data_IF_162930885067
#
_entry.id   IF_162930885067
#
_cell.length_a   1.000
_cell.length_b   1.000
_cell.length_c   1.000
_cell.angle_alpha   90.00
_cell.angle_beta   90.00
_cell.angle_gamma   90.00
#
_symmetry.space_group_name_H-M   'P 1'
#
loop_
_entity.id
_entity.type
_entity.pdbx_description
1 polymer ?
#
# COMPACT_ATOMS: atom_id res chain seq x y z
N UNK A 1 24.76 -23.49 6.09
CA UNK A 1 23.31 -22.24 6.17
C UNK A 1 22.12 -22.16 6.08
N UNK A 2 21.10 -21.68 6.50
CA UNK A 2 19.99 -21.21 5.89
C UNK A 2 19.92 -20.54 4.87
N UNK A 3 19.50 -20.03 3.75
CA UNK A 3 19.24 -19.44 2.71
C UNK A 3 18.54 -17.77 3.64
N UNK A 4 19.13 -16.43 3.37
CA UNK A 4 18.24 -15.88 3.85
C UNK A 4 17.10 -15.63 3.12
N UNK A 5 16.32 -16.49 2.11
CA UNK A 5 15.25 -16.77 1.61
C UNK A 5 14.17 -17.37 2.85
N UNK A 6 14.65 -18.34 3.15
CA UNK A 6 14.12 -19.34 4.78
C UNK A 6 13.73 -18.59 5.62
N UNK A 7 15.31 -17.73 6.31
CA UNK A 7 15.04 -17.13 7.22
C UNK A 7 14.15 -15.77 7.14
N UNK A 8 13.39 -15.33 5.97
CA UNK A 8 12.52 -14.31 5.70
C UNK A 8 11.47 -14.88 5.70
N UNK A 9 10.74 -16.01 5.11
CA UNK A 9 9.69 -16.84 4.96
C UNK A 9 8.96 -17.33 6.45
N UNK A 10 10.46 -17.57 6.82
CA UNK A 10 9.60 -18.31 8.52
C UNK A 10 9.58 -16.98 9.21
N UNK A 11 10.11 -16.04 9.13
CA UNK A 11 10.14 -14.80 10.05
C UNK A 11 7.99 -14.32 9.59
N UNK A 12 8.14 -14.22 8.16
CA UNK A 12 6.70 -13.78 8.05
C UNK A 12 5.43 -14.67 7.95
N UNK A 13 5.83 -16.14 8.12
CA UNK A 13 4.81 -16.87 8.37
C UNK A 13 4.60 -16.97 9.86
N UNK A 14 5.34 -16.90 10.83
CA UNK A 14 5.23 -16.35 12.26
C UNK A 14 5.03 -15.43 12.74
N UNK A 15 5.03 -14.29 11.81
CA UNK A 15 4.34 -13.12 12.07
C UNK A 15 3.22 -12.89 11.60
N UNK A 16 2.07 -13.50 10.20
CA UNK A 16 1.12 -13.90 9.97
C UNK A 16 0.06 -15.30 10.65
N UNK A 17 0.97 -15.85 11.58
CA UNK A 17 0.34 -17.15 12.35
C UNK A 17 -0.59 -16.46 13.64
N UNK A 18 -0.56 -14.92 13.79
CA UNK A 18 -1.33 -14.48 14.70
C UNK A 18 -2.48 -13.45 14.27
N UNK A 19 -3.70 -13.71 13.81
CA UNK A 19 -4.40 -13.21 12.98
C UNK A 19 -4.82 -11.71 13.34
N UNK A 20 -4.49 -11.68 14.95
CA UNK A 20 -5.07 -10.46 15.66
C UNK A 20 -3.97 -9.14 15.96
N UNK A 21 -2.49 -9.62 15.38
CA UNK A 21 -1.47 -8.84 15.42
C UNK A 21 -0.58 -8.47 14.42
N UNK A 22 -1.00 -9.98 13.34
CA UNK A 22 -0.17 -9.73 11.85
C UNK A 22 0.04 -8.29 11.19
N UNK A 23 -0.68 -7.19 11.14
CA UNK A 23 -0.79 -5.90 10.71
C UNK A 23 0.21 -4.92 10.81
N UNK A 24 0.37 -5.51 12.68
CA UNK A 24 1.36 -4.39 13.63
C UNK A 24 0.84 -3.32 13.98
N UNK A 25 1.89 -2.66 13.97
CA UNK A 25 1.51 -1.41 14.90
C UNK A 25 0.20 -0.41 13.71
N UNK A 26 -0.90 0.07 14.13
CA UNK A 26 -2.26 0.38 13.81
C UNK A 26 -2.10 1.76 14.10
N UNK A 27 -1.77 2.80 13.80
CA UNK A 27 -1.90 4.25 13.62
C UNK A 27 -2.97 5.18 13.67
N UNK A 28 -3.61 5.19 12.54
CA UNK A 28 -4.96 5.79 12.43
C UNK A 28 -6.28 5.35 12.30
N UNK A 29 -6.92 5.11 12.66
CA UNK A 29 -8.36 4.16 12.45
C UNK A 29 -9.33 4.62 10.97
N UNK A 30 -8.95 3.70 9.98
CA UNK A 30 -9.44 3.45 9.01
C UNK A 30 -10.19 5.06 8.08
N UNK A 31 -9.27 6.11 8.27
CA UNK A 31 -9.96 7.38 7.53
C UNK A 31 -8.13 8.07 7.35
N UNK A 32 -8.01 8.22 5.91
CA UNK A 32 -7.27 9.51 5.90
C UNK A 32 -7.16 10.66 6.45
N UNK A 33 -6.48 11.31 7.07
CA UNK A 33 -6.95 12.95 7.42
C UNK A 33 -5.83 13.94 7.02
N UNK A 34 -5.41 14.03 5.35
CA UNK A 34 -4.81 15.29 4.89
C UNK A 34 -5.41 16.49 5.09
N UNK A 35 -4.65 17.21 5.17
CA UNK A 35 -4.84 18.73 5.47
C UNK A 35 -5.88 19.26 5.18
N UNK A 36 -6.53 19.44 4.25
CA UNK A 36 -7.72 19.84 3.70
C UNK A 36 -8.68 19.24 4.47
N UNK A 37 -9.44 17.69 4.43
CA UNK A 37 -10.16 16.89 5.07
C UNK A 37 -10.06 17.46 6.93
N UNK A 38 -8.50 17.50 7.26
CA UNK A 38 -8.61 18.14 8.26
C UNK A 38 -9.32 19.16 8.88
N UNK A 39 -8.89 20.11 8.13
CA UNK A 39 -9.52 21.84 7.84
C UNK A 39 -10.73 21.95 7.79
N UNK A 40 -11.77 20.87 7.12
CA UNK A 40 -13.15 20.83 6.74
C UNK A 40 -13.49 20.62 8.30
N UNK A 41 -13.09 19.52 8.76
CA UNK A 41 -13.52 19.07 10.19
C UNK A 41 -13.61 19.76 11.15
N UNK A 42 -12.18 20.38 11.62
CA UNK A 42 -11.76 20.84 12.69
C UNK A 42 -12.67 22.48 12.44
N UNK A 43 -13.08 23.34 11.11
CA UNK A 43 -13.79 24.33 10.87
C UNK A 43 -15.25 23.76 11.42
N UNK A 44 -15.59 22.36 10.70
CA UNK A 44 -17.58 22.49 10.76
C UNK A 44 -17.27 22.42 12.71
N UNK A 45 -16.48 21.65 13.11
CA UNK A 45 -16.26 21.67 14.47
C UNK A 45 -16.48 22.93 15.51
N UNK A 46 -15.80 24.15 15.08
CA UNK A 46 -15.81 25.11 15.13
C UNK A 46 -16.54 26.29 14.71
N UNK A 47 -16.95 26.11 14.00
CA UNK A 47 -18.40 26.53 13.49
C UNK A 47 -19.56 26.34 14.28
N UNK A 48 -19.79 25.33 14.58
CA UNK A 48 -21.01 24.51 15.36
C UNK A 48 -20.52 25.22 17.13
N UNK A 49 -19.93 24.52 17.16
CA UNK A 49 -19.40 24.28 18.69
C UNK A 49 -18.72 25.81 19.29
N UNK A 50 -17.73 26.44 18.68
CA UNK A 50 -16.56 27.65 19.00
C UNK A 50 -15.48 26.80 19.84
N UNK A 51 -15.04 27.59 20.85
CA UNK A 51 -14.38 26.79 22.02
C UNK A 51 -15.12 25.69 23.37
N UNK A 52 -16.44 25.43 23.16
CA UNK A 52 -17.56 25.23 23.54
C UNK A 52 -17.45 23.56 23.44
N UNK A 53 -17.61 22.90 24.47
CA UNK A 53 -17.33 21.11 24.94
C UNK A 53 -18.44 20.72 24.48
N UNK A 54 -18.81 19.85 23.57
CA UNK A 54 -19.72 19.06 22.73
C UNK A 54 -20.61 17.75 23.23
N UNK A 55 -21.40 17.14 22.70
CA UNK A 55 -21.30 15.60 22.97
C UNK A 55 -21.40 15.12 21.73
N UNK A 56 -20.26 13.91 22.08
CA UNK A 56 -19.73 12.60 21.14
C UNK A 56 -20.70 11.71 21.23
N UNK A 57 -22.11 11.03 21.05
CA UNK A 57 -22.92 10.72 21.22
C UNK A 57 -22.37 8.95 21.52
N UNK A 58 -22.65 8.44 22.81
CA UNK A 58 -22.94 6.86 22.56
C UNK A 58 -23.63 6.19 21.87
N UNK A 59 -23.35 4.82 21.40
CA UNK A 59 -24.48 3.81 20.48
C UNK A 59 -24.04 4.52 18.99
N UNK A 60 -25.21 3.74 18.14
CA UNK A 60 -24.34 3.64 16.76
C UNK A 60 -25.61 4.55 15.89
N UNK A 61 -25.15 4.81 14.77
CA UNK A 61 -26.41 5.70 13.77
C UNK A 61 -27.82 4.31 13.98
N UNK A 62 -28.72 4.82 14.31
CA UNK A 62 -29.80 3.64 14.05
C UNK A 62 -30.04 3.08 12.18
N UNK A 63 -29.78 3.95 11.27
CA UNK A 63 -29.97 3.80 10.16
C UNK A 63 -28.62 4.06 9.65
N UNK A 64 -27.35 3.09 9.42
CA UNK A 64 -26.02 3.54 9.36
C UNK A 64 -26.11 3.98 7.73
N UNK A 65 -25.67 5.20 7.69
CA UNK A 65 -25.11 5.44 6.31
C UNK A 65 -23.89 5.35 5.88
N UNK A 66 -23.60 5.17 4.54
CA UNK A 66 -21.64 5.42 4.02
C UNK A 66 -21.16 6.64 4.04
N UNK A 67 -22.56 7.96 4.24
CA UNK A 67 -21.68 9.00 4.20
C UNK A 67 -23.40 9.76 4.42
N UNK A 68 -22.99 10.60 5.43
CA UNK A 68 -24.01 11.87 5.97
C UNK A 68 -24.22 12.57 4.36
N UNK A 69 -25.54 12.83 4.29
CA UNK A 69 -25.76 14.22 3.48
C UNK A 69 -26.64 15.22 3.93
N UNK A 70 -26.12 16.69 3.81
CA UNK A 70 -27.01 17.87 4.16
C UNK A 70 -28.56 17.57 4.28
N UNK A 71 -29.16 17.44 5.04
CA UNK A 71 -30.94 17.82 5.14
C UNK A 71 -31.34 15.91 5.30
N UNK A 72 -30.17 14.94 5.26
CA UNK A 72 -30.71 13.51 5.95
C UNK A 72 -31.58 13.55 7.28
N UNK A 73 -32.66 12.68 6.88
CA UNK A 73 -33.35 12.57 8.34
C UNK A 73 -32.40 12.23 9.64
N UNK A 74 -31.89 12.94 10.42
CA UNK A 74 -31.28 12.94 12.05
C UNK A 74 -32.08 12.16 12.78
N UNK A 75 -31.38 10.83 13.12
CA UNK A 75 -31.74 10.07 14.27
C UNK A 75 -30.78 9.71 15.57
N UNK A 76 -31.40 9.34 16.77
CA UNK A 76 -30.97 9.46 17.75
C UNK A 76 -30.71 7.62 18.57
N UNK A 77 -29.23 7.54 18.48
CA UNK A 77 -29.02 6.53 19.49
C UNK A 77 -29.92 5.86 20.64
N UNK A 78 -31.02 5.00 20.98
CA UNK A 78 -31.67 4.57 21.86
C UNK A 78 -31.48 5.33 23.53
N UNK A 79 -29.93 5.54 23.91
CA UNK A 79 -29.90 5.73 24.64
C UNK A 79 -29.44 7.37 25.13
N UNK A 80 -29.83 8.07 23.96
CA UNK A 80 -29.81 9.85 23.91
C UNK A 80 -30.70 10.06 23.50
N UNK A 81 -30.72 11.59 23.78
CA UNK A 81 -31.74 12.30 23.67
C UNK A 81 -31.68 13.43 22.15
N UNK A 82 -32.27 13.81 21.43
CA UNK A 82 -31.72 14.58 20.47
C UNK A 82 -31.25 16.20 20.55
N UNK A 83 -31.68 16.53 21.65
CA UNK A 83 -31.08 17.86 22.51
C UNK A 83 -29.59 17.36 22.95
N UNK A 84 -29.02 16.21 22.97
CA UNK A 84 -27.86 15.87 23.46
C UNK A 84 -27.49 16.08 22.16
N UNK A 85 -27.91 14.98 20.80
CA UNK A 85 -27.65 14.74 19.63
C UNK A 85 -27.20 16.10 18.68
N UNK A 86 -27.55 16.84 19.43
CA UNK A 86 -27.81 18.39 18.15
C UNK A 86 -26.97 18.89 17.85
N UNK A 87 -25.72 19.05 18.65
CA UNK A 87 -24.40 19.04 18.09
C UNK A 87 -23.88 19.19 17.01
N UNK A 88 -23.78 17.12 17.44
CA UNK A 88 -22.77 16.66 16.46
C UNK A 88 -23.64 16.49 15.44
N UNK A 89 -25.19 16.39 14.83
CA UNK A 89 -25.78 16.57 13.81
C UNK A 89 -25.11 17.30 13.14
N UNK A 90 -25.07 19.09 13.58
CA UNK A 90 -25.25 19.98 12.79
C UNK A 90 -23.60 20.47 12.70
N UNK A 91 -22.65 19.31 13.29
CA UNK A 91 -21.28 19.18 12.73
C UNK A 91 -21.20 18.48 11.78
N UNK A 92 -21.59 16.79 11.65
CA UNK A 92 -22.16 16.88 10.45
C UNK A 92 -22.73 16.97 9.21
N UNK A 93 -23.30 17.78 9.37
CA UNK A 93 -24.18 18.65 8.45
C UNK A 93 -23.21 19.50 7.95
N UNK A 94 -22.70 20.57 8.75
CA UNK A 94 -21.63 21.49 7.98
C UNK A 94 -20.82 20.74 7.35
N UNK A 95 -19.78 19.39 7.68
CA UNK A 95 -18.67 18.84 7.02
C UNK A 95 -19.73 18.64 5.68
N UNK A 96 -21.03 17.44 5.45
CA UNK A 96 -21.56 17.39 4.17
C UNK A 96 -22.09 18.77 3.45
N UNK A 97 -21.75 20.09 3.84
CA UNK A 97 -22.06 21.21 3.04
C UNK A 97 -20.45 21.58 2.94
N UNK A 98 -19.72 20.90 3.30
CA UNK A 98 -18.55 21.69 2.47
C UNK A 98 -18.24 20.56 1.16
N UNK A 99 -17.94 21.41 -0.52
CA UNK A 99 -17.72 20.91 -1.15
C UNK A 99 -16.43 20.64 -1.48
N UNK A 100 -16.00 19.89 -0.63
CA UNK A 100 -14.50 19.12 -0.74
C UNK A 100 -14.75 17.68 -0.98
N UNK A 101 -13.70 16.95 -2.31
CA UNK A 101 -13.88 15.67 -2.79
C UNK A 101 -13.57 15.19 -1.65
N UNK A 102 -13.77 13.68 -1.54
CA UNK A 102 -13.66 12.50 -0.24
C UNK A 102 -13.56 12.65 1.38
N UNK A 103 -14.30 14.23 1.38
CA UNK A 103 -14.14 14.90 2.83
C UNK A 103 -15.32 14.18 4.05
N UNK A 104 -16.39 13.35 2.43
CA UNK A 104 -17.73 13.09 3.24
C UNK A 104 -17.42 12.05 5.06
N UNK A 105 -18.50 11.99 5.67
CA UNK A 105 -18.32 11.50 7.16
C UNK A 105 -19.67 10.87 7.30
N UNK A 106 -19.72 9.87 7.94
CA UNK A 106 -20.88 9.37 8.99
C UNK A 106 -21.07 9.58 9.97
N UNK A 107 -21.89 9.33 10.20
CA UNK A 107 -22.27 9.42 12.51
C UNK A 107 -20.91 8.67 13.07
N UNK A 108 -20.98 7.43 12.09
CA UNK A 108 -20.57 6.24 12.67
C UNK A 108 -18.59 6.53 12.68
N UNK A 109 -18.73 6.56 11.38
CA UNK A 109 -17.40 7.10 11.00
C UNK A 109 -16.20 8.25 11.29
N UNK A 110 -17.21 9.35 12.13
CA UNK A 110 -16.89 10.60 12.68
C UNK A 110 -16.34 10.18 14.09
N UNK A 111 -17.30 9.57 14.72
CA UNK A 111 -17.34 9.01 16.35
C UNK A 111 -16.56 7.94 16.08
N UNK A 112 -16.46 6.70 15.32
CA UNK A 112 -15.61 5.77 15.63
C UNK A 112 -13.88 5.45 15.23
N UNK A 113 -13.49 6.79 13.90
CA UNK A 113 -12.29 6.91 13.26
C UNK A 113 -11.99 8.36 13.19
N UNK A 114 -12.79 9.22 13.00
CA UNK A 114 -12.19 10.78 13.09
C UNK A 114 -11.75 11.35 14.44
N UNK A 115 -12.49 11.13 15.32
CA UNK A 115 -12.77 12.12 16.66
C UNK A 115 -11.07 11.59 17.61
N UNK A 116 -10.70 9.32 17.32
CA UNK A 116 -10.24 9.00 18.17
C UNK A 116 -8.93 9.31 17.77
N UNK A 117 -8.42 9.50 15.99
CA UNK A 117 -7.63 10.49 15.84
C UNK A 117 -6.96 11.44 15.93
N UNK A 118 -8.44 12.14 16.40
CA UNK A 118 -7.76 13.86 16.48
C UNK A 118 -7.99 14.44 17.69
N UNK A 119 -8.15 12.97 18.54
CA UNK A 119 -7.16 13.04 20.37
C UNK A 119 -6.42 13.16 20.09
N UNK A 120 -5.86 11.83 19.23
CA UNK A 120 -4.18 11.25 19.53
C UNK A 120 -3.35 12.49 18.47
N UNK A 121 -3.50 13.17 18.14
CA UNK A 121 -3.11 14.14 17.62
C UNK A 121 -3.37 15.63 18.32
N UNK A 122 -3.57 15.53 19.09
CA UNK A 122 -3.84 16.67 20.64
C UNK A 122 -4.92 17.70 20.13
N UNK A 123 -6.02 17.80 18.81
CA UNK A 123 -6.34 18.84 17.73
C UNK A 123 -8.22 18.58 19.04
N UNK A 124 -8.25 17.51 19.67
CA UNK A 124 -9.62 17.57 20.25
C UNK A 124 -9.38 16.73 21.25
N UNK A 125 -9.73 17.46 22.85
CA UNK A 125 -9.65 16.68 24.08
C UNK A 125 -10.99 16.04 24.14
N UNK A 126 -11.14 14.79 24.67
CA UNK A 126 -12.71 13.93 24.55
C UNK A 126 -12.25 13.22 26.42
N UNK A 127 -13.48 13.68 26.62
CA UNK A 127 -13.46 13.46 28.31
C UNK A 127 -14.70 12.04 28.73
N UNK A 128 -14.48 11.45 29.07
CA UNK A 128 -15.63 10.12 29.34
C UNK A 128 -16.61 10.56 30.44
N UNK A 129 -17.84 10.34 29.96
CA UNK A 129 -18.70 10.83 31.36
C UNK A 129 -18.43 9.57 32.37
N UNK A 130 -17.91 9.13 33.21
CA UNK A 130 -17.82 8.48 34.23
C UNK A 130 -17.61 6.59 33.98
N UNK A 131 -18.09 6.28 32.95
CA UNK A 131 -17.58 4.82 32.43
C UNK A 131 -17.07 4.49 31.07
N UNK A 132 -17.17 3.47 31.29
CA UNK A 132 -16.88 2.63 29.50
C UNK A 132 -18.22 2.46 28.75
N UNK A 133 -18.46 2.99 27.88
CA UNK A 133 -19.47 2.92 26.97
C UNK A 133 -20.68 4.10 26.88
N UNK A 134 -20.44 5.12 27.57
CA UNK A 134 -21.00 6.36 27.87
C UNK A 134 -20.67 7.49 27.01
N UNK A 135 -21.45 8.21 26.61
CA UNK A 135 -21.13 9.44 25.74
C UNK A 135 -20.08 10.54 26.27
N UNK A 136 -19.16 10.46 25.03
CA UNK A 136 -17.95 11.68 25.65
C UNK A 136 -18.38 12.81 25.67
N UNK A 137 -17.63 13.79 26.32
CA UNK A 137 -17.53 15.61 25.97
C UNK A 137 -16.30 15.51 25.08
N UNK A 138 -16.51 16.42 24.08
CA UNK A 138 -15.43 16.57 23.28
C UNK A 138 -15.04 18.13 23.11
N UNK A 139 -14.01 18.73 22.78
CA UNK A 139 -13.85 19.88 22.82
C UNK A 139 -12.20 19.97 22.18
N UNK A 140 -12.34 21.49 21.39
CA UNK A 140 -11.31 21.58 20.61
C UNK A 140 -10.18 21.92 21.68
N UNK A 141 -9.18 21.83 21.32
CA UNK A 141 -7.28 22.13 22.26
C UNK A 141 -7.09 23.95 22.01
N UNK A 142 -6.28 23.91 22.20
CA UNK A 142 -5.88 25.21 21.93
C UNK A 142 -5.10 25.51 20.93
N UNK A 143 -4.06 24.43 20.23
CA UNK A 143 -3.89 24.24 18.97
C UNK A 143 -4.68 23.74 17.86
N UNK A 144 -5.42 23.49 18.00
CA UNK A 144 -6.68 23.39 17.09
C UNK A 144 -7.30 24.86 16.60
N UNK A 145 -7.50 25.38 17.77
CA UNK A 145 -8.12 27.16 17.75
C UNK A 145 -6.83 27.73 17.00
N UNK A 146 -5.75 27.81 17.51
CA UNK A 146 -4.27 28.37 16.55
C UNK A 146 -4.09 28.02 15.24
N UNK A 147 -4.54 26.48 14.51
CA UNK A 147 -4.73 26.38 13.88
C UNK A 147 -5.80 26.77 12.85
N UNK A 148 -7.01 26.93 13.28
CA UNK A 148 -8.08 27.88 12.70
C UNK A 148 -7.52 29.16 12.24
N UNK A 149 -7.06 30.13 13.02
CA UNK A 149 -6.80 31.69 13.40
C UNK A 149 -5.38 31.65 12.73
N UNK A 150 -4.12 30.65 12.46
CA UNK A 150 -3.28 30.59 12.38
C UNK A 150 -2.90 30.74 10.34
N UNK A 151 -1.75 31.78 10.29
CA UNK A 151 -1.57 31.67 8.40
C UNK A 151 -1.10 30.55 7.93
N UNK A 152 -0.70 30.02 6.70
CA UNK A 152 -0.58 28.85 6.49
C UNK A 152 0.74 28.15 6.52
N UNK A 153 1.62 28.53 7.23
CA UNK A 153 2.87 28.69 7.54
C UNK A 153 2.45 27.75 8.51
N UNK A 154 1.85 28.51 9.86
CA UNK A 154 1.56 28.06 11.32
C UNK A 154 0.73 27.17 11.46
N UNK A 155 0.00 26.64 10.06
CA UNK A 155 -1.41 25.81 9.93
C UNK A 155 -0.84 24.23 9.63
N UNK A 156 0.56 24.44 8.70
CA UNK A 156 0.98 23.58 8.19
C UNK A 156 1.98 23.04 9.43
N UNK A 157 2.58 23.98 10.17
CA UNK A 157 3.59 23.17 11.07
C UNK A 157 2.34 22.62 12.41
N UNK A 158 1.38 22.99 12.56
CA UNK A 158 0.44 22.50 13.52
C UNK A 158 0.02 21.27 13.49
N UNK A 159 -0.74 21.01 11.78
CA UNK A 159 -0.63 19.89 11.49
C UNK A 159 0.19 18.72 11.71
N UNK A 160 1.42 19.34 10.70
CA UNK A 160 2.65 18.10 11.00
C UNK A 160 2.76 17.89 12.28
N UNK A 161 3.04 18.67 13.23
CA UNK A 161 3.08 17.87 14.73
C UNK A 161 1.96 17.24 15.21
N UNK A 162 0.69 17.47 14.74
CA UNK A 162 -0.21 16.97 15.37
C UNK A 162 0.11 15.27 14.64
N UNK A 163 -0.03 15.11 13.40
CA UNK A 163 0.53 14.11 12.19
C UNK A 163 1.62 13.67 13.03
N UNK A 164 2.48 13.77 13.30
CA UNK A 164 3.61 13.07 14.17
C UNK A 164 3.16 12.47 15.29
N UNK A 165 2.24 12.97 15.77
CA UNK A 165 1.55 12.34 17.38
C UNK A 165 1.04 10.72 16.89
N UNK A 166 0.37 10.90 15.75
CA UNK A 166 -0.42 9.73 15.25
C UNK A 166 1.00 8.69 15.48
N UNK A 167 2.03 9.38 14.11
CA UNK A 167 2.71 8.31 14.15
C UNK A 167 4.15 7.67 14.72
N UNK A 168 4.08 8.36 16.10
CA UNK A 168 4.91 8.10 17.19
C UNK A 168 5.67 6.43 17.47
N UNK A 169 4.34 5.55 16.94
CA UNK A 169 4.79 4.38 17.68
C UNK A 169 5.56 3.71 16.05
N UNK A 170 5.61 4.46 15.18
CA UNK A 170 6.90 3.56 13.95
C UNK A 170 8.14 4.93 14.33
N UNK A 171 8.24 5.65 14.59
CA UNK A 171 9.42 6.39 14.14
C UNK A 171 10.51 5.93 14.52
N UNK A 172 11.02 5.23 16.16
CA UNK A 172 12.46 4.35 16.29
C UNK A 172 12.61 3.41 15.54
N UNK A 173 11.67 2.75 15.08
CA UNK A 173 11.77 1.99 14.16
C UNK A 173 12.32 2.11 12.88
N UNK A 174 11.36 3.04 12.14
CA UNK A 174 12.12 3.64 10.81
C UNK A 174 13.22 4.20 10.92
N UNK A 175 13.46 5.30 11.71
CA UNK A 175 15.04 5.96 11.61
C UNK A 175 16.13 4.79 12.37
N UNK A 176 15.93 3.76 12.81
CA UNK A 176 16.79 2.65 13.19
C UNK A 176 16.91 2.19 11.58
N UNK A 177 16.17 1.95 10.48
CA UNK A 177 16.51 1.63 9.54
C UNK A 177 16.79 2.49 8.60
N UNK A 178 16.52 3.82 8.43
CA UNK A 178 17.06 4.66 7.70
C UNK A 178 18.54 4.88 8.17
N UNK A 179 18.60 4.79 9.27
CA UNK A 179 20.28 4.85 9.62
C UNK A 179 20.75 3.90 8.81
N UNK A 180 20.51 2.69 8.13
CA UNK A 180 20.94 2.00 7.69
C UNK A 180 21.01 1.26 6.38
N UNK A 181 19.58 2.02 5.69
CA UNK A 181 19.41 1.98 4.69
C UNK A 181 19.25 3.31 4.24
N UNK A 182 19.38 3.60 2.71
CA UNK A 182 18.98 4.66 2.35
C UNK A 182 17.57 4.69 1.93
N UNK A 183 16.55 3.77 1.69
CA UNK A 183 15.22 3.90 1.83
C UNK A 183 14.56 2.68 2.31
N UNK A 184 13.18 3.11 2.53
CA UNK A 184 12.02 1.89 3.19
C UNK A 184 11.20 1.93 2.09
N UNK A 185 10.15 1.32 1.54
CA UNK A 185 9.22 0.85 0.34
C UNK A 185 8.15 0.33 1.25
N UNK A 186 6.99 0.77 0.79
CA UNK A 186 5.49 0.10 1.18
C UNK A 186 5.36 -1.35 1.64
N UNK A 187 6.14 -2.44 0.96
CA UNK A 187 6.19 -3.71 1.59
C UNK A 187 7.50 -4.23 2.63
N UNK A 188 8.42 -2.82 2.35
CA UNK A 188 9.36 -3.26 3.56
C UNK A 188 9.02 -2.71 4.97
N UNK A 189 8.17 -2.02 4.61
CA UNK A 189 7.29 -1.07 6.38
C UNK A 189 6.08 -1.98 6.50
N UNK A 190 5.56 -2.55 5.70
CA UNK A 190 4.45 -3.51 6.28
C UNK A 190 4.85 -5.03 6.41
N UNK A 191 5.43 -5.79 6.23
CA UNK A 191 6.33 -6.77 6.50
C UNK A 191 7.57 -7.06 7.25
N UNK A 192 8.03 -5.81 7.58
CA UNK A 192 8.76 -5.77 8.57
C UNK A 192 8.91 -4.37 9.84
N UNK A 193 8.48 -3.09 9.38
CA UNK A 193 8.61 -2.35 10.50
C UNK A 193 7.39 -2.10 11.35
N UNK A 194 6.15 -2.21 11.00
CA UNK A 194 5.48 -2.37 11.65
C UNK A 194 5.46 -3.91 12.34
N UNK A 195 5.86 -4.36 12.36
CA UNK A 195 5.64 -5.70 12.97
C UNK A 195 6.14 -5.49 14.44
N UNK A 196 5.48 -5.14 15.70
CA UNK A 196 5.06 -5.24 17.07
C UNK A 196 4.89 -6.51 18.01
N UNK A 197 5.09 -7.96 17.29
CA UNK A 197 5.63 -8.60 17.48
C UNK A 197 6.77 -9.08 18.12
N UNK A 198 7.83 -8.52 17.80
CA UNK A 198 9.60 -8.64 18.11
C UNK A 198 10.02 -7.32 18.43
N UNK A 199 10.84 -7.56 18.92
CA UNK A 199 11.98 -6.10 19.08
C UNK A 199 12.76 -5.42 17.43
N UNK A 200 12.63 -4.07 17.44
CA UNK A 200 13.11 -3.18 16.35
C UNK A 200 14.55 -4.17 15.50
N UNK A 201 15.46 -4.26 16.43
CA UNK A 201 16.76 -5.13 16.15
C UNK A 201 16.35 -6.68 15.27
N UNK A 202 15.06 -7.35 15.81
CA UNK A 202 15.14 -8.38 15.15
C UNK A 202 14.42 -7.86 13.63
N UNK A 203 13.20 -6.99 13.14
CA UNK A 203 12.98 -6.46 12.19
C UNK A 203 13.84 -6.20 11.42
N UNK A 204 14.51 -5.32 11.32
CA UNK A 204 15.84 -5.07 11.23
C UNK A 204 16.56 -5.82 10.26
N UNK A 205 16.89 -6.36 11.04
CA UNK A 205 17.53 -7.60 10.38
C UNK A 205 17.31 -8.30 9.62
N UNK A 206 16.08 -8.86 9.88
CA UNK A 206 15.27 -9.70 8.79
C UNK A 206 14.71 -8.57 7.55
N UNK A 207 14.40 -7.51 7.53
CA UNK A 207 14.32 -6.45 6.30
C UNK A 207 15.95 -6.27 5.94
N UNK A 208 17.23 -6.32 6.22
CA UNK A 208 18.04 -6.60 5.63
C UNK A 208 18.57 -8.06 5.24
N UNK A 209 17.98 -9.14 5.22
CA UNK A 209 17.96 -10.26 4.40
C UNK A 209 17.07 -10.01 3.29
N UNK A 210 15.79 -9.87 3.70
CA UNK A 210 14.99 -9.26 2.80
C UNK A 210 15.33 -8.32 1.48
N UNK A 211 16.42 -6.96 1.48
CA UNK A 211 16.96 -6.55 0.63
C UNK A 211 18.23 -7.01 0.12
N UNK A 212 18.66 -8.45 0.28
CA UNK A 212 19.34 -8.85 -0.33
C UNK A 212 18.97 -10.40 -1.23
N UNK A 213 17.54 -10.12 -1.14
CA UNK A 213 16.93 -11.44 -2.00
C UNK A 213 16.53 -10.81 -3.37
N UNK A 214 16.67 -11.39 -4.45
CA UNK A 214 16.23 -11.03 -5.78
C UNK A 214 14.84 -11.19 -6.02
N UNK A 215 14.89 -10.23 -7.21
CA UNK A 215 13.82 -10.22 -7.29
C UNK A 215 12.73 -11.18 -7.43
N UNK A 216 13.04 -12.40 -8.17
CA UNK A 216 11.97 -13.52 -8.42
C UNK A 216 12.08 -13.87 -6.90
N UNK A 217 13.04 -13.95 -6.14
CA UNK A 217 12.60 -14.73 -4.72
C UNK A 217 11.66 -13.60 -4.15
N UNK A 218 12.06 -12.28 -4.27
CA UNK A 218 10.78 -11.42 -3.38
C UNK A 218 9.72 -11.83 -4.10
N UNK A 219 9.14 -11.59 -5.41
CA UNK A 219 7.93 -12.12 -5.80
C UNK A 219 7.20 -13.18 -5.55
N UNK A 220 8.51 -15.07 -5.29
CA UNK A 220 7.75 -15.57 -4.59
C UNK A 220 7.31 -16.07 -3.35
N UNK A 221 8.17 -15.10 -2.43
CA UNK A 221 7.65 -14.65 -1.17
C UNK A 221 6.33 -14.22 -0.49
N UNK A 222 6.08 -13.45 -1.63
CA UNK A 222 5.19 -12.55 -1.60
C UNK A 222 3.62 -13.10 -1.75
N UNK A 223 4.27 -14.06 -3.36
CA UNK A 223 3.23 -15.16 -3.51
C UNK A 223 2.85 -16.15 -2.65
N UNK A 224 3.55 -16.82 -1.71
CA UNK A 224 3.58 -17.61 -0.77
C UNK A 224 2.50 -17.28 0.45
N UNK A 225 3.23 -15.89 0.93
CA UNK A 225 2.32 -15.24 1.78
C UNK A 225 1.05 -14.92 1.74
N UNK A 226 0.76 -14.26 0.81
CA UNK A 226 -0.65 -13.95 -0.10
C UNK A 226 -1.50 -15.43 0.08
N UNK A 227 -0.70 -16.75 -0.69
CA UNK A 227 -1.43 -18.02 -0.24
C UNK A 227 -1.71 -18.13 0.70
N UNK A 228 -0.77 -17.78 1.60
CA UNK A 228 -1.07 -18.64 3.31
C UNK A 228 -2.12 -17.85 3.61
N UNK A 229 -2.36 -16.62 3.56
CA UNK A 229 -3.13 -15.43 3.54
C UNK A 229 -4.87 -15.79 3.08
N UNK A 230 -4.86 -15.82 1.91
CA UNK A 230 -5.99 -16.14 1.25
C UNK A 230 -6.66 -17.55 1.91
N UNK A 231 -6.14 -18.40 1.55
CA UNK A 231 -6.46 -19.62 2.73
C UNK A 231 -7.43 -19.15 4.08
N UNK A 232 -7.02 -18.11 4.69
CA UNK A 232 -7.89 -17.46 5.76
C UNK A 232 -9.00 -16.52 5.57
N UNK A 233 -9.02 -16.46 4.51
CA UNK A 233 -10.28 -15.29 3.48
C UNK A 233 -11.42 -15.77 3.79
N UNK A 234 -11.97 -17.72 3.61
CA UNK A 234 -13.09 -17.67 3.30
C UNK A 234 -14.48 -17.61 4.14
N UNK A 235 -15.44 -17.90 3.77
CA UNK A 235 -17.21 -17.55 4.32
C UNK A 235 -16.81 -17.75 5.76
N UNK A 236 -16.71 -19.12 6.02
CA UNK A 236 -16.54 -19.71 7.37
C UNK A 236 -15.43 -19.53 8.45
N UNK A 237 -14.60 -18.63 7.76
CA UNK A 237 -13.41 -18.07 9.08
C UNK A 237 -14.14 -17.10 9.55
N UNK A 238 -14.09 -17.13 10.71
CA UNK A 238 -14.41 -15.61 11.96
C UNK A 238 -14.02 -14.70 11.44
N UNK A 239 -14.38 -13.33 11.66
CA UNK A 239 -13.84 -12.51 10.91
C UNK A 239 -12.12 -11.79 11.72
N UNK A 240 -12.03 -12.27 13.03
CA UNK A 240 -11.68 -12.06 14.25
C UNK A 240 -10.07 -13.09 13.43
N UNK A 241 -9.99 -14.15 12.46
CA UNK A 241 -8.98 -14.78 12.18
C UNK A 241 -8.93 -15.04 10.94
N UNK A 242 -9.22 -13.59 10.39
CA UNK A 242 -9.10 -13.32 8.87
C UNK A 242 -7.74 -12.87 8.16
N UNK A 243 -6.65 -13.17 7.62
CA UNK A 243 -6.07 -12.68 6.92
C UNK A 243 -6.04 -12.08 5.68
N UNK A 244 -6.13 -10.71 5.88
CA UNK A 244 -6.48 -9.25 4.68
C UNK A 244 -5.20 -8.88 4.40
N UNK A 245 -4.48 -9.03 3.16
CA UNK A 245 -3.18 -9.07 2.29
C UNK A 245 -3.46 -7.35 2.27
N UNK A 246 -4.66 -6.85 1.18
CA UNK A 246 -4.80 -5.63 0.29
C UNK A 246 -4.91 -5.10 1.56
N UNK A 247 -6.12 -5.26 3.03
CA UNK A 247 -6.04 -3.90 3.98
C UNK A 247 -4.72 -3.65 4.53
N UNK A 248 -3.71 -5.01 5.50
CA UNK A 248 -2.84 -4.67 5.41
C UNK A 248 -1.91 -3.97 5.05
N UNK A 249 -1.46 -4.14 3.19
CA UNK A 249 -1.22 -3.18 2.49
C UNK A 249 -1.97 -1.55 2.43
N UNK A 250 -2.87 -1.41 2.59
CA UNK A 250 -3.99 -0.39 2.58
C UNK A 250 -3.28 0.80 3.85
N UNK A 251 -3.25 -0.02 4.93
CA UNK A 251 -2.60 0.37 6.48
C UNK A 251 -1.29 0.78 6.25
N UNK A 252 -0.57 -0.07 5.45
CA UNK A 252 1.25 0.85 5.44
C UNK A 252 1.36 1.74 4.67
N UNK A 253 0.48 1.98 3.39
CA UNK A 253 0.38 3.13 2.52
C UNK A 253 -0.23 4.75 2.69
N UNK A 254 -0.91 3.88 3.85
CA UNK A 254 -1.68 5.58 4.86
C UNK A 254 -0.36 6.20 6.00
N UNK A 255 0.53 5.14 6.60
CA UNK A 255 1.58 5.35 7.38
C UNK A 255 2.58 6.08 6.06
N UNK A 256 2.87 5.46 5.28
CA UNK A 256 3.61 6.37 3.94
C UNK A 256 3.20 7.79 3.55
N UNK A 257 1.98 7.94 3.68
CA UNK A 257 1.14 8.81 3.08
C UNK A 257 1.15 10.03 4.35
N UNK A 258 1.10 9.35 5.54
CA UNK A 258 1.37 10.54 6.51
C UNK A 258 2.42 11.31 6.86
N UNK A 259 3.64 9.84 6.66
CA UNK A 259 5.26 10.69 6.37
C UNK A 259 5.74 11.70 5.67
N UNK A 260 4.90 11.59 4.45
CA UNK A 260 4.76 12.58 3.68
C UNK A 260 4.64 14.66 4.27
N UNK A 261 3.82 14.56 5.49
CA UNK A 261 3.46 15.88 6.17
C UNK A 261 4.68 16.20 7.31
N UNK A 262 5.64 15.20 7.71
CA UNK A 262 6.11 14.98 9.13
C UNK A 262 7.73 15.48 8.36
N UNK A 263 8.05 16.50 9.35
CA UNK A 263 9.20 16.73 9.32
C UNK A 263 10.53 15.78 9.40
N UNK A 264 11.87 15.80 8.58
CA UNK A 264 12.55 14.33 8.84
C UNK A 264 12.21 13.85 8.33
N UNK A 265 11.51 13.60 7.32
CA UNK A 265 11.12 12.56 5.70
C UNK A 265 11.19 13.05 4.61
N UNK A 266 10.75 11.85 3.49
CA UNK A 266 10.81 12.49 2.11
C UNK A 266 10.40 11.09 1.91
N UNK A 267 9.06 11.27 0.87
CA UNK A 267 8.15 10.49 0.67
C UNK A 267 8.23 10.54 -1.29
N UNK A 268 8.65 9.48 -1.57
CA UNK A 268 8.51 9.76 -3.31
C UNK A 268 7.40 8.27 -3.70
N UNK A 269 6.84 8.94 -5.06
CA UNK A 269 6.18 8.39 -5.49
C UNK A 269 4.49 7.24 -4.70
N UNK A 270 4.05 8.02 -3.44
CA UNK A 270 3.47 7.74 -2.54
C UNK A 270 3.59 5.99 -1.94
N UNK A 271 5.07 5.55 -2.34
CA UNK A 271 5.35 4.05 -2.09
C UNK A 271 6.81 4.27 -1.18
N UNK A 272 7.74 5.28 -1.16
CA UNK A 272 9.20 4.85 -0.49
C UNK A 272 9.27 6.16 0.33
N UNK A 273 10.17 5.73 1.85
CA UNK A 273 10.10 6.76 2.55
C UNK A 273 11.78 7.18 3.15
N UNK A 274 12.29 8.23 2.81
CA UNK A 274 13.86 8.57 3.06
C UNK A 274 13.94 9.74 3.76
N UNK A 275 15.61 9.54 4.43
CA UNK A 275 15.64 10.99 5.21
C UNK A 275 15.92 12.38 4.12
N UNK A 276 15.29 13.33 4.58
CA UNK A 276 15.57 14.24 3.98
C UNK A 276 17.10 14.67 3.67
N UNK A 277 17.87 15.65 1.95
CA UNK A 277 18.64 15.43 1.32
C UNK A 277 19.68 14.16 1.68
N UNK A 278 19.09 13.07 1.61
CA UNK A 278 19.32 11.74 0.56
C UNK A 278 19.22 12.05 -0.93
N UNK A 279 20.21 13.07 -1.19
CA UNK A 279 19.92 13.45 -2.70
C UNK A 279 20.15 12.03 -3.74
N UNK A 280 20.32 10.88 -3.44
CA UNK A 280 21.31 10.30 -4.47
C UNK A 280 20.33 8.84 -4.46
N UNK A 281 19.32 8.56 -4.38
CA UNK A 281 18.28 7.94 -4.94
C UNK A 281 17.34 8.76 -6.14
N UNK A 282 18.17 8.38 -7.08
CA UNK A 282 17.73 8.52 -8.29
C UNK A 282 16.60 7.51 -8.29
N UNK A 283 15.18 8.30 -8.57
CA UNK A 283 14.09 7.39 -8.96
C UNK A 283 14.27 6.90 -10.35
N UNK A 284 14.49 6.05 -9.73
CA UNK A 284 14.74 4.84 -11.05
C UNK A 284 12.85 4.51 -11.64
N UNK A 285 12.85 5.07 -12.60
CA UNK A 285 11.02 5.09 -13.43
C UNK A 285 11.50 4.32 -14.20
N UNK A 286 10.83 3.27 -14.43
CA UNK A 286 10.87 2.61 -15.32
C UNK A 286 9.79 3.00 -16.63
N UNK A 287 10.25 3.06 -17.47
CA UNK A 287 9.58 3.30 -19.01
C UNK A 287 10.36 2.73 -19.81
N UNK A 288 9.18 1.93 -20.40
CA UNK A 288 9.61 1.31 -21.67
C UNK A 288 10.05 2.32 -22.70
N UNK A 289 10.91 1.99 -23.65
CA UNK A 289 11.35 2.22 -24.85
C UNK A 289 10.49 1.67 -26.20
N UNK A 290 9.43 3.65 -26.74
CA UNK A 290 8.72 2.52 -28.13
C UNK A 290 9.56 2.32 -29.14
N UNK A 291 10.91 2.97 -29.39
CA UNK A 291 11.91 2.11 -30.20
C UNK A 291 12.35 0.39 -30.12
N UNK A 292 12.30 0.30 -28.99
CA UNK A 292 12.33 -1.26 -28.69
C UNK A 292 11.34 -2.63 -29.49
N UNK A 293 10.53 -1.72 -29.12
CA UNK A 293 8.74 -2.26 -29.57
C UNK A 293 9.21 -2.21 -31.16
N UNK A 294 9.56 -1.90 -32.36
CA UNK A 294 9.90 -1.62 -33.37
C UNK A 294 11.17 -2.16 -33.96
N UNK A 295 11.74 -1.90 -32.89
CA UNK A 295 13.02 -2.99 -33.23
C UNK A 295 12.65 -4.50 -32.90
N UNK A 296 11.54 -4.77 -32.08
CA UNK A 296 11.65 -6.07 -32.03
C UNK A 296 10.73 -6.87 -33.33
N UNK A 297 9.84 -6.23 -33.80
CA UNK A 297 8.82 -6.51 -34.79
C UNK A 297 9.77 -6.58 -35.85
N UNK A 298 10.65 -5.42 -36.23
CA UNK A 298 11.32 -5.64 -37.06
C UNK A 298 12.68 -6.99 -37.09
N UNK A 299 13.00 -7.08 -36.17
CA UNK A 299 13.84 -8.65 -35.92
C UNK A 299 13.59 -9.58 -35.64
N UNK A 300 12.25 -10.13 -35.72
CA UNK A 300 11.36 -11.22 -35.62
C UNK A 300 10.66 -11.43 -37.23
N UNK A 301 10.99 -10.17 -37.91
CA UNK A 301 10.76 -10.15 -39.49
C UNK A 301 8.81 -9.97 -39.41
N UNK A 302 8.35 -9.57 -38.62
CA UNK A 302 7.05 -9.44 -38.32
C UNK A 302 6.52 -8.01 -38.34
N UNK A 303 5.54 -7.87 -39.33
CA UNK A 303 4.54 -7.07 -38.92
C UNK A 303 3.23 -6.75 -38.13
N UNK A 304 2.90 -5.99 -38.02
CA UNK A 304 1.58 -4.85 -36.70
C UNK A 304 0.85 -6.17 -37.44
N UNK A 305 0.06 -7.31 -36.92
CA UNK A 305 -1.43 -7.99 -36.45
C UNK A 305 -1.71 -6.88 -35.45
N UNK A 306 -3.73 -6.98 -35.74
CA UNK A 306 -4.66 -6.65 -35.00
C UNK A 306 -4.61 -7.45 -34.07
N UNK A 307 -4.99 -7.24 -32.56
CA UNK A 307 -5.32 -8.01 -31.48
C UNK A 307 -4.20 -8.76 -31.12
N UNK A 308 -2.69 -8.35 -31.14
CA UNK A 308 -1.62 -8.74 -30.94
C UNK A 308 -0.63 -8.13 -30.15
N UNK A 309 0.06 -8.72 -29.09
CA UNK A 309 0.86 -7.32 -28.43
C UNK A 309 2.00 -8.09 -28.06
N UNK A 310 3.27 -7.36 -27.63
CA UNK A 310 4.39 -7.37 -26.80
C UNK A 310 4.80 -7.44 -25.88
N UNK A 311 4.53 -8.49 -25.28
CA UNK A 311 5.32 -9.42 -24.07
C UNK A 311 6.47 -9.18 -23.35
N UNK A 312 7.00 -8.97 -22.57
CA UNK A 312 8.38 -8.91 -21.53
C UNK A 312 8.32 -10.58 -21.38
N UNK A 313 9.41 -11.25 -21.25
CA UNK A 313 9.60 -12.73 -20.92
C UNK A 313 10.05 -12.17 -19.29
N UNK A 314 10.75 -11.73 -19.01
CA UNK A 314 11.65 -10.81 -17.95
C UNK A 314 10.58 -9.64 -17.74
N UNK A 315 9.86 -9.13 -16.84
CA UNK A 315 9.16 -7.68 -16.79
C UNK A 315 9.73 -6.43 -16.49
N UNK A 316 9.24 -5.31 -17.00
CA UNK A 316 10.43 -4.69 -16.34
C UNK A 316 10.27 -4.12 -15.33
N UNK A 317 9.01 -4.11 -14.32
CA UNK A 317 9.41 -4.60 -12.81
C UNK A 317 10.12 -4.88 -12.05
N UNK A 318 10.98 -5.76 -13.04
CA UNK A 318 12.32 -6.90 -12.42
C UNK A 318 13.51 -5.52 -12.38
N UNK A 319 13.45 -4.34 -12.77
CA UNK A 319 15.14 -4.14 -12.90
C UNK A 319 14.81 -3.07 -11.38
N UNK A 320 16.01 -3.07 -11.14
CA UNK A 320 16.25 -2.40 -9.79
C UNK A 320 17.63 -1.22 -9.75
N UNK A 321 18.09 -1.16 -11.04
CA UNK A 321 18.75 -0.05 -11.67
C UNK A 321 18.65 0.36 -12.60
N UNK A 322 19.16 1.77 -13.51
CA UNK A 322 19.32 2.00 -14.86
C UNK A 322 19.60 0.63 -15.77
N UNK A 323 21.03 0.00 -15.42
CA UNK A 323 21.62 -0.80 -15.90
C UNK A 323 20.56 -1.96 -16.19
N UNK A 324 19.82 -2.59 -15.17
CA UNK A 324 18.86 -3.45 -15.42
C UNK A 324 17.53 -3.15 -16.52
N UNK A 325 17.28 -1.96 -16.67
CA UNK A 325 16.48 -1.52 -17.39
C UNK A 325 16.70 -1.98 -18.82
N UNK A 326 17.93 -1.28 -19.07
CA UNK A 326 18.48 -1.44 -20.84
C UNK A 326 18.73 -2.56 -21.02
N UNK A 327 19.12 -3.62 -20.00
CA UNK A 327 18.87 -5.02 -20.29
C UNK A 327 17.96 -5.87 -20.31
N UNK A 328 16.65 -5.57 -19.72
CA UNK A 328 15.29 -5.81 -19.96
C UNK A 328 14.50 -5.43 -20.71
N UNK A 329 14.02 -4.06 -21.17
CA UNK A 329 13.81 -3.82 -22.40
C UNK A 329 14.92 -3.26 -23.58
N UNK A 330 14.80 -4.71 -23.87
CA UNK A 330 15.25 -5.46 -25.34
C UNK A 330 15.04 -6.12 -26.37
N UNK A 331 15.26 -5.85 -27.16
CA UNK A 331 14.13 -6.82 -28.30
C UNK A 331 14.09 -8.46 -27.86
N UNK A 332 15.36 -9.19 -27.74
CA UNK A 332 15.15 -10.29 -27.22
C UNK A 332 14.70 -10.74 -25.70
N UNK A 333 14.18 -9.86 -25.42
CA UNK A 333 13.17 -10.11 -24.09
C UNK A 333 11.57 -10.13 -24.41
N UNK A 334 10.94 -9.92 -25.70
CA UNK A 334 9.98 -9.74 -26.13
C UNK A 334 9.56 -10.81 -26.74
N UNK A 335 8.29 -11.68 -26.59
CA UNK A 335 7.48 -12.28 -27.40
C UNK A 335 5.84 -11.25 -28.11
N UNK A 336 5.76 -11.53 -29.31
CA UNK A 336 5.19 -11.19 -30.11
C UNK A 336 3.84 -12.02 -29.96
N UNK A 337 2.29 -11.66 -29.38
CA UNK A 337 1.53 -12.91 -28.95
C UNK A 337 0.48 -12.08 -29.02
N UNK A 338 -1.06 -13.61 -29.43
CA UNK A 338 -1.94 -12.61 -29.02
C UNK A 338 -2.64 -11.76 -27.68
N UNK A 339 -3.39 -10.95 -27.78
CA UNK A 339 -3.64 -10.44 -26.75
C UNK A 339 -4.25 -11.41 -25.57
N UNK A 340 -5.55 -12.27 -26.24
CA UNK A 340 -5.84 -13.43 -25.44
C UNK A 340 -4.89 -14.35 -24.72
N UNK A 341 -3.98 -14.44 -25.05
CA UNK A 341 -2.61 -15.30 -24.25
C UNK A 341 -1.80 -14.16 -23.51
N UNK A 342 -1.79 -12.91 -23.86
CA UNK A 342 -0.76 -11.75 -22.95
C UNK A 342 -1.83 -12.10 -21.34
N UNK A 343 -3.50 -12.21 -21.82
CA UNK A 343 -4.17 -11.81 -20.22
C UNK A 343 -3.99 -13.10 -19.50
N UNK A 344 -3.49 -14.16 -20.17
CA UNK A 344 -3.17 -15.58 -19.35
C UNK A 344 -2.17 -15.19 -18.20
N UNK A 345 -0.89 -13.83 -18.95
CA UNK A 345 0.48 -14.00 -18.35
C UNK A 345 0.40 -13.09 -17.50
N UNK A 346 0.88 -12.96 -16.37
CA UNK A 346 0.48 -11.78 -14.77
C UNK A 346 1.77 -10.52 -15.80
N UNK A 347 1.10 -9.91 -15.64
CA UNK A 347 1.85 -8.43 -16.21
C UNK A 347 2.98 -7.84 -15.15
N UNK A 348 2.21 -8.23 -13.86
CA UNK A 348 2.85 -8.18 -12.51
C UNK A 348 3.46 -8.97 -11.69
N UNK A 349 4.61 -9.40 -11.23
CA UNK A 349 4.93 -10.69 -9.98
C UNK A 349 4.88 -11.91 -11.11
N UNK A 350 5.43 -12.16 -12.10
CA UNK A 350 5.15 -13.29 -12.44
C UNK A 350 6.40 -13.69 -12.55
N UNK A 351 5.97 -15.54 -12.36
CA UNK A 351 7.19 -16.07 -11.77
C UNK A 351 7.95 -16.89 -13.12
N UNK A 352 6.56 -16.71 -14.30
CA UNK A 352 7.01 -17.91 -15.42
C UNK A 352 8.21 -16.89 -15.96
N UNK A 353 9.26 -16.70 -16.20
CA UNK A 353 10.38 -15.31 -16.56
C UNK A 353 11.10 -16.45 -17.37
N UNK A 354 11.52 -17.71 -17.10
CA UNK A 354 12.14 -18.69 -18.42
C UNK A 354 11.99 -18.91 -19.41
N UNK A 355 12.45 -18.51 -20.38
CA UNK A 355 11.97 -18.86 -21.51
C UNK A 355 12.57 -20.24 -22.24
N UNK A 356 11.96 -20.79 -22.67
CA UNK A 356 11.94 -22.22 -23.64
C UNK A 356 11.44 -22.35 -24.84
N UNK A 357 11.58 -23.49 -25.66
CA UNK A 357 11.05 -23.92 -26.77
C UNK A 357 11.11 -25.61 -27.20
N UNK A 358 10.03 -26.01 -27.81
CA UNK A 358 10.19 -27.15 -28.47
C UNK A 358 9.71 -26.89 -30.13
N UNK A 359 9.73 -27.79 -31.02
CA UNK A 359 9.21 -27.95 -32.19
C UNK A 359 7.82 -27.31 -32.48
N UNK A 360 6.94 -26.79 -31.36
CA UNK A 360 5.32 -27.00 -31.64
C UNK A 360 5.32 -25.49 -30.37
N UNK A 361 5.95 -25.07 -29.81
CA UNK A 361 5.61 -24.35 -28.12
C UNK A 361 7.08 -23.69 -28.12
N UNK A 362 6.67 -22.49 -27.99
CA UNK A 362 6.70 -21.46 -26.73
C UNK A 362 6.49 -21.64 -25.54
N UNK A 363 7.43 -21.72 -24.41
CA UNK A 363 7.35 -21.86 -23.05
C UNK A 363 7.84 -21.12 -22.03
N UNK A 364 7.04 -20.61 -21.37
CA UNK A 364 7.51 -19.75 -20.22
C UNK A 364 7.44 -20.94 -18.87
N UNK A 365 8.48 -20.98 -18.23
CA UNK A 365 8.57 -21.67 -16.83
C UNK A 365 9.18 -20.68 -15.58
N UNK A 366 8.71 -21.33 -14.21
CA UNK A 366 8.98 -20.82 -13.47
C UNK A 366 10.40 -21.36 -12.66
N UNK A 367 11.53 -21.17 -13.45
CA UNK A 367 12.99 -20.95 -12.71
C UNK A 367 13.07 -21.60 -11.18
N UNK A 368 12.77 -21.06 -10.61
CA UNK A 368 12.02 -21.78 -9.13
C UNK A 368 11.73 -22.56 -8.97
N UNK A 369 10.81 -23.34 -9.93
CA UNK A 369 10.08 -24.40 -9.34
C UNK A 369 10.70 -25.45 -9.53
N UNK A 370 10.50 -26.44 -8.74
CA UNK A 370 10.96 -28.57 -8.53
C UNK A 370 10.19 -29.36 -9.46
N UNK A 371 9.33 -28.89 -9.67
CA UNK A 371 8.31 -29.65 -10.70
C UNK A 371 7.93 -29.57 -12.26
N UNK A 372 8.55 -28.29 -12.18
CA UNK A 372 8.72 -27.51 -13.49
C UNK A 372 7.21 -26.42 -13.89
N UNK A 373 6.57 -26.72 -12.95
CA UNK A 373 4.90 -26.07 -13.37
C UNK A 373 4.82 -24.48 -12.28
N UNK A 374 4.38 -23.40 -12.78
CA UNK A 374 3.04 -23.51 -13.72
C UNK A 374 3.99 -22.98 -14.82
N UNK A 375 3.32 -23.47 -16.10
CA UNK A 375 4.05 -23.60 -17.43
C UNK A 375 2.70 -22.90 -18.77
N UNK A 376 3.38 -21.75 -18.90
CA UNK A 376 2.92 -21.39 -20.00
C UNK A 376 2.99 -21.31 -21.82
N UNK A 377 2.19 -21.98 -22.04
CA UNK A 377 2.79 -22.95 -23.81
C UNK A 377 1.56 -22.23 -24.52
N UNK A 378 2.53 -22.00 -25.42
CA UNK A 378 2.17 -20.73 -26.66
C UNK A 378 2.41 -21.24 -27.83
N UNK A 379 1.55 -21.68 -28.56
CA UNK A 379 1.41 -22.80 -30.09
C UNK A 379 2.65 -22.38 -31.09
N UNK A 380 3.47 -22.34 -31.25
CA UNK A 380 4.30 -21.73 -32.61
C UNK A 380 4.00 -22.43 -33.73
N UNK A 381 3.85 -22.00 -35.49
CA UNK A 381 4.39 -20.78 -35.05
C UNK A 381 2.38 -20.00 -34.57
N UNK A 382 1.63 -20.78 -34.87
CA UNK A 382 0.32 -20.08 -34.90
C UNK A 382 0.37 -19.12 -33.83
N UNK A 383 0.29 -18.47 -32.63
CA UNK A 383 0.09 -18.06 -32.03
C UNK A 383 1.46 -17.44 -30.92
N UNK A 384 2.31 -17.51 -32.03
CA UNK A 384 3.74 -16.96 -31.21
C UNK A 384 4.35 -16.07 -32.58
N UNK A 385 4.90 -15.33 -32.63
CA UNK A 385 5.28 -14.14 -34.02
C UNK A 385 6.93 -14.25 -33.50
N UNK A 386 7.46 -15.25 -33.12
CA UNK A 386 9.13 -15.88 -33.38
C UNK A 386 9.24 -16.06 -34.08
N UNK A 387 10.42 -15.64 -34.78
CA UNK A 387 11.22 -16.61 -36.21
C UNK A 387 12.49 -17.28 -35.10
N UNK A 388 11.93 -18.85 -36.42
CA UNK A 388 12.63 -19.62 -36.12
C UNK A 388 13.67 -19.29 -35.28
N UNK A 389 15.05 -18.41 -36.50
CA UNK A 389 16.17 -18.47 -36.46
C UNK A 389 16.71 -17.46 -35.28
N UNK A 390 15.60 -16.70 -34.25
CA UNK A 390 15.91 -15.58 -33.07
C UNK A 390 16.01 -16.64 -32.27
N UNK A 391 15.19 -17.63 -32.03
CA UNK A 391 14.60 -18.53 -30.91
C UNK A 391 16.17 -19.06 -30.08
N UNK A 392 17.21 -19.54 -30.41
CA UNK A 392 18.30 -19.91 -29.56
C UNK A 392 18.76 -18.12 -28.69
N UNK A 393 18.79 -17.31 -29.94
CA UNK A 393 19.25 -15.75 -29.23
C UNK A 393 18.45 -15.33 -28.14
N UNK A 394 17.21 -15.75 -28.44
CA UNK A 394 16.37 -15.56 -27.29
C UNK A 394 16.53 -16.09 -25.85
N UNK A 395 17.04 -17.48 -26.06
CA UNK A 395 17.03 -18.38 -24.87
C UNK A 395 18.21 -17.74 -24.03
N UNK A 396 19.30 -17.84 -25.20
CA UNK A 396 21.06 -17.42 -24.47
C UNK A 396 20.51 -15.69 -24.03
N UNK A 397 19.88 -15.08 -24.55
CA UNK A 397 19.90 -13.87 -23.63
C UNK A 397 18.67 -14.09 -22.38
N UNK A 398 17.63 -14.55 -22.57
CA UNK A 398 16.97 -14.59 -21.36
C UNK A 398 17.66 -15.97 -19.96
N UNK A 399 18.28 -15.91 -20.24
CA UNK A 399 19.58 -16.91 -19.16
C UNK A 399 20.90 -15.89 -18.57
N UNK A 400 20.59 -15.01 -19.34
CA UNK A 400 21.40 -14.01 -18.73
C UNK A 400 20.28 -13.10 -17.83
N UNK A 401 19.90 -12.52 -18.42
CA UNK A 401 18.43 -12.14 -17.45
C UNK A 401 17.92 -12.83 -16.40
N UNK A 402 17.98 -14.69 -16.50
CA UNK A 402 17.76 -15.06 -15.08
C UNK A 402 18.90 -14.78 -14.23
N UNK A 403 20.31 -14.53 -14.57
CA UNK A 403 21.10 -14.43 -14.04
C UNK A 403 21.10 -13.23 -12.81
N UNK A 404 20.09 -11.91 -13.27
CA UNK A 404 20.03 -11.00 -13.24
C UNK A 404 19.12 -10.92 -11.60
N UNK A 405 18.01 -11.68 -11.96
CA UNK A 405 16.85 -11.75 -11.09
C UNK A 405 16.66 -13.08 -10.27
N UNK A 406 17.60 -14.10 -10.46
CA UNK A 406 17.58 -15.32 -9.37
C UNK A 406 19.07 -15.37 -8.64
N UNK A 407 19.87 -15.10 -8.96
CA UNK A 407 21.09 -15.67 -8.73
C UNK A 407 21.84 -14.53 -7.61
#
# INVERSE_FOLDING_TARGET
MIDDYDEVLKYLQKRISNPTKYRGVHIAQHQRLWMEKFEVIVGAIYKVAGDAAFIEPAGDDPIPSRTHKYGSPRRTPASMSEKECRMYWDILDEIARMDVKDVGASFNSLKKNTFPNLEKMGIIQRIPRVQQGEAKTAKLTSDALKFLKGNGRERVKIYSEATEKLLTPIFEVLDTALSRFDSVNVYELMLFLTDDQTDIANRVKNLNKYKRLKRLQIVRLHDEIKKTMDKKMGSNIPKKEKLDWHNWWNESKQIIAMLRDVVGYSVVNDDLVMKPGAAKVEVFTKVRSQKVKNDSLQWQGQSVINGWELHHIVPIDYAVSSKDLEMIDDKRNLLYIPQSIHKRIPNTANLQVQFCYDATHVILKNPLSLDGKPLIEIAWPKDSGVAQENLEAMVKYNQKLLNLVIA
#
